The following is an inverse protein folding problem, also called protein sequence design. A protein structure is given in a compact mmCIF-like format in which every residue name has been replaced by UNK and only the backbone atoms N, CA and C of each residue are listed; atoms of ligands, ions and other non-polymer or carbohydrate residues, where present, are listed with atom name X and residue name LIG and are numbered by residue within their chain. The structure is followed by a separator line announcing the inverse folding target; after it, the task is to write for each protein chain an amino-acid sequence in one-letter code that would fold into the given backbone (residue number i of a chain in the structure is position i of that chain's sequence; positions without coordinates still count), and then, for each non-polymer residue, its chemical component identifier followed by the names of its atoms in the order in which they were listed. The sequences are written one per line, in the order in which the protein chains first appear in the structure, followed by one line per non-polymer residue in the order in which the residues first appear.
data_IF_686785411188
#
_entry.id   IF_686785411188
#
_cell.length_a   1.000
_cell.length_b   1.000
_cell.length_c   1.000
_cell.angle_alpha   90.00
_cell.angle_beta   90.00
_cell.angle_gamma   90.00
#
_symmetry.space_group_name_H-M   'P 1'
#
loop_
_entity.id
_entity.type
_entity.pdbx_description
1 polymer ?
#
# COMPACT_ATOMS: atom_id res chain seq x y z
N UNK A 1 -65.88 -54.66 3.45
CA UNK A 1 -66.00 -53.26 2.93
C UNK A 1 -66.45 -51.73 3.89
N UNK A 2 -66.74 -52.38 4.82
CA UNK A 2 -67.03 -51.33 6.62
C UNK A 2 -66.06 -50.43 6.81
N UNK A 3 -64.44 -51.47 7.07
CA UNK A 3 -63.53 -50.96 7.33
C UNK A 3 -62.75 -50.07 6.93
N UNK A 4 -62.65 -49.35 5.66
CA UNK A 4 -61.97 -48.47 4.58
C UNK A 4 -63.14 -47.33 4.80
N UNK A 5 -63.89 -47.40 5.52
CA UNK A 5 -64.97 -45.45 5.61
C UNK A 5 -64.26 -45.60 7.33
N UNK A 6 -64.44 -46.59 7.61
CA UNK A 6 -64.25 -46.11 9.12
C UNK A 6 -62.74 -46.07 9.33
N UNK A 7 -61.66 -46.22 9.26
CA UNK A 7 -59.94 -45.82 8.54
C UNK A 7 -60.54 -44.26 8.45
N UNK A 8 -61.04 -44.14 7.09
CA UNK A 8 -60.95 -42.23 6.78
C UNK A 8 -61.89 -41.41 7.45
N UNK A 9 -62.61 -41.84 8.35
CA UNK A 9 -63.58 -40.97 9.29
C UNK A 9 -62.27 -40.57 10.42
N UNK A 10 -62.11 -41.90 10.36
CA UNK A 10 -60.60 -41.45 11.68
C UNK A 10 -59.94 -40.64 11.59
N UNK A 11 -59.06 -40.70 10.61
CA UNK A 11 -57.94 -39.67 9.98
C UNK A 11 -58.64 -38.49 9.82
N UNK A 12 -60.04 -38.18 9.09
CA UNK A 12 -59.86 -37.06 8.40
C UNK A 12 -60.97 -36.39 9.37
N UNK A 13 -61.65 -36.91 10.28
CA UNK A 13 -61.73 -36.30 11.34
C UNK A 13 -62.20 -36.53 12.74
N UNK A 14 -61.27 -38.04 12.95
CA UNK A 14 -61.36 -38.29 14.57
C UNK A 14 -60.91 -37.19 15.72
N UNK A 15 -59.58 -37.02 15.48
CA UNK A 15 -58.68 -36.43 16.30
C UNK A 15 -59.73 -34.68 16.35
N UNK A 16 -60.55 -34.12 15.86
CA UNK A 16 -60.73 -32.70 15.89
C UNK A 16 -62.31 -33.25 16.19
N UNK A 17 -62.39 -34.00 16.09
CA UNK A 17 -64.19 -34.26 16.95
C UNK A 17 -64.37 -34.72 18.54
N UNK A 18 -62.94 -35.43 18.61
CA UNK A 18 -62.78 -35.99 20.06
C UNK A 18 -62.40 -34.07 20.99
N UNK A 19 -61.51 -33.81 19.94
CA UNK A 19 -61.69 -32.24 20.92
C UNK A 19 -62.73 -31.59 21.34
N UNK A 20 -63.36 -31.76 19.92
CA UNK A 20 -64.67 -30.83 19.82
C UNK A 20 -65.92 -31.46 21.00
N UNK A 21 -65.34 -33.04 21.23
CA UNK A 21 -67.13 -33.37 22.06
C UNK A 21 -65.58 -33.37 23.49
N UNK A 22 -64.59 -33.20 23.67
CA UNK A 22 -64.00 -32.84 24.94
C UNK A 22 -64.34 -31.27 25.04
N UNK A 23 -64.15 -30.57 24.63
CA UNK A 23 -64.38 -29.21 25.11
C UNK A 23 -66.01 -29.27 25.15
N UNK A 24 -67.09 -29.42 24.91
CA UNK A 24 -68.40 -30.04 25.10
C UNK A 24 -68.23 -30.23 26.38
N UNK A 25 -67.87 -31.58 26.34
CA UNK A 25 -68.33 -31.91 28.04
C UNK A 25 -67.36 -31.09 29.64
N UNK A 26 -66.43 -29.98 28.54
CA UNK A 26 -65.94 -29.35 29.76
C UNK A 26 -66.89 -27.80 30.09
N UNK A 27 -67.41 -27.00 28.55
CA UNK A 27 -68.35 -26.18 28.80
C UNK A 27 -69.62 -26.06 28.44
N UNK A 28 -70.05 -27.43 28.80
CA UNK A 28 -71.14 -27.32 28.69
C UNK A 28 -72.82 -26.48 28.36
N UNK A 29 -72.32 -26.51 26.55
CA UNK A 29 -72.87 -25.03 25.89
C UNK A 29 -74.41 -25.75 26.15
N UNK A 30 -75.17 -24.30 26.22
CA UNK A 30 -76.67 -24.35 25.71
C UNK A 30 -76.87 -25.40 24.72
N UNK A 31 -76.45 -25.23 23.51
CA UNK A 31 -76.47 -25.72 22.00
C UNK A 31 -75.45 -26.85 21.79
N UNK A 32 -75.26 -27.67 22.18
CA UNK A 32 -74.32 -28.37 21.96
C UNK A 32 -73.99 -28.65 20.56
N UNK A 33 -75.04 -29.14 19.59
CA UNK A 33 -74.90 -29.37 18.14
C UNK A 33 -74.21 -28.07 17.60
N UNK A 34 -74.74 -27.10 17.91
CA UNK A 34 -74.02 -25.49 17.58
C UNK A 34 -72.37 -25.55 17.94
N UNK A 35 -72.31 -25.53 18.98
CA UNK A 35 -70.90 -25.55 19.23
C UNK A 35 -70.06 -26.43 18.56
N UNK A 36 -70.19 -27.46 18.34
CA UNK A 36 -69.70 -28.83 17.44
C UNK A 36 -69.36 -27.97 16.26
N UNK A 37 -70.24 -27.78 16.02
CA UNK A 37 -70.16 -27.23 13.97
C UNK A 37 -69.16 -25.99 14.20
N UNK A 38 -68.84 -24.71 15.26
CA UNK A 38 -68.33 -23.77 15.40
C UNK A 38 -67.46 -24.21 15.47
N UNK A 39 -66.70 -25.06 16.69
CA UNK A 39 -65.46 -25.91 16.69
C UNK A 39 -65.02 -26.19 15.73
N UNK A 40 -65.03 -27.00 14.51
CA UNK A 40 -65.34 -27.57 13.64
C UNK A 40 -64.68 -26.62 12.48
N UNK A 41 -65.40 -25.36 12.30
CA UNK A 41 -65.26 -24.50 11.34
C UNK A 41 -63.99 -23.69 11.87
N UNK A 42 -63.78 -23.17 12.93
CA UNK A 42 -62.64 -22.60 13.70
C UNK A 42 -61.32 -23.87 13.31
N UNK A 43 -61.49 -24.79 13.49
CA UNK A 43 -60.32 -25.87 13.60
C UNK A 43 -59.80 -25.75 12.08
N UNK A 44 -60.39 -25.54 11.12
CA UNK A 44 -60.73 -25.20 9.73
C UNK A 44 -59.87 -24.08 9.43
N UNK A 45 -60.07 -23.31 10.00
CA UNK A 45 -59.73 -21.51 9.34
C UNK A 45 -58.69 -21.54 9.92
N UNK A 46 -58.16 -22.11 11.01
CA UNK A 46 -56.77 -22.21 12.36
C UNK A 46 -55.68 -23.02 11.31
N UNK A 47 -56.16 -23.98 10.55
CA UNK A 47 -55.43 -24.87 10.42
C UNK A 47 -54.39 -24.34 8.64
N UNK A 48 -55.38 -23.68 7.96
CA UNK A 48 -55.65 -23.39 6.52
C UNK A 48 -54.45 -21.64 6.58
N UNK A 49 -54.91 -21.24 8.08
CA UNK A 49 -53.90 -19.99 8.44
C UNK A 49 -52.56 -20.33 8.84
N UNK A 50 -52.68 -21.67 9.67
CA UNK A 50 -51.05 -22.12 9.84
C UNK A 50 -50.62 -22.75 8.82
N UNK A 51 -50.99 -23.31 7.91
CA UNK A 51 -50.41 -23.67 6.72
C UNK A 51 -49.97 -22.24 5.59
N UNK A 52 -50.58 -21.06 6.13
CA UNK A 52 -50.29 -20.11 5.18
C UNK A 52 -49.07 -19.55 5.57
N UNK A 53 -49.42 -19.41 6.90
CA UNK A 53 -47.94 -18.60 7.87
C UNK A 53 -46.78 -19.47 7.69
N UNK A 54 -47.03 -20.80 7.77
CA UNK A 54 -45.59 -22.05 7.44
C UNK A 54 -44.86 -21.69 6.01
N UNK A 55 -45.88 -21.18 5.05
CA UNK A 55 -45.38 -21.60 3.71
C UNK A 55 -44.37 -19.94 3.17
N UNK A 56 -45.78 -18.74 3.95
CA UNK A 56 -44.26 -17.61 4.09
C UNK A 56 -43.27 -17.37 4.76
N UNK A 57 -43.34 -18.28 6.11
CA UNK A 57 -42.43 -18.36 6.30
C UNK A 57 -40.87 -19.00 6.06
N UNK A 58 -41.50 -20.18 5.45
CA UNK A 58 -40.58 -21.06 4.21
C UNK A 58 -39.66 -20.40 3.24
N UNK A 59 -41.02 -19.51 2.54
CA UNK A 59 -40.32 -18.35 1.52
C UNK A 59 -39.40 -17.04 2.41
N UNK A 60 -39.78 -16.56 3.44
CA UNK A 60 -39.00 -15.83 3.81
C UNK A 60 -37.40 -16.54 4.41
N UNK A 61 -37.37 -16.99 5.10
CA UNK A 61 -36.12 -18.19 4.85
C UNK A 61 -35.40 -18.31 3.43
N UNK A 62 -36.06 -18.57 2.69
CA UNK A 62 -35.09 -18.79 1.39
C UNK A 62 -34.55 -17.68 1.13
N UNK A 63 -35.63 -16.94 1.00
CA UNK A 63 -34.85 -15.22 0.13
C UNK A 63 -33.85 -14.39 1.31
N UNK A 64 -34.11 -14.83 2.42
CA UNK A 64 -33.13 -15.01 3.62
C UNK A 64 -31.44 -15.34 3.08
N UNK A 65 -31.59 -17.08 3.27
CA UNK A 65 -30.47 -17.87 2.75
C UNK A 65 -29.72 -17.28 0.96
N UNK A 66 -30.50 -16.87 0.13
CA UNK A 66 -30.34 -16.32 -0.97
C UNK A 66 -29.30 -14.67 -0.91
N UNK A 67 -30.15 -14.32 0.09
CA UNK A 67 -29.69 -12.83 -0.01
C UNK A 67 -28.05 -13.03 0.65
N UNK A 68 -28.24 -14.05 2.23
CA UNK A 68 -26.88 -14.05 2.42
C UNK A 68 -25.84 -14.89 1.63
N UNK A 69 -25.95 -15.83 0.69
CA UNK A 69 -25.43 -16.03 -0.44
C UNK A 69 -24.80 -15.38 -1.42
N UNK A 70 -25.49 -14.67 -1.64
CA UNK A 70 -25.20 -13.68 -2.90
C UNK A 70 -24.58 -12.43 -2.05
N UNK A 71 -24.43 -11.95 -0.83
CA UNK A 71 -23.90 -10.94 -0.14
C UNK A 71 -22.29 -11.58 0.15
N UNK A 72 -22.41 -13.10 0.70
CA UNK A 72 -21.23 -13.73 0.82
C UNK A 72 -20.02 -13.66 -0.48
N UNK A 73 -20.86 -13.81 -1.64
CA UNK A 73 -20.10 -13.85 -3.01
C UNK A 73 -19.74 -12.46 -3.19
N UNK A 74 -20.53 -11.81 -2.83
CA UNK A 74 -20.19 -10.09 -3.40
C UNK A 74 -18.65 -9.71 -2.68
N UNK A 75 -18.77 -9.81 -1.38
CA UNK A 75 -17.47 -9.98 -0.18
C UNK A 75 -16.57 -10.47 -0.68
N UNK A 76 -16.85 -11.70 -1.33
CA UNK A 76 -15.50 -12.47 -1.60
C UNK A 76 -15.16 -11.77 -2.80
N UNK A 77 -15.64 -11.27 -3.92
CA UNK A 77 -14.93 -10.82 -5.05
C UNK A 77 -14.56 -9.22 -4.69
N UNK A 78 -15.15 -9.18 -4.44
CA UNK A 78 -14.77 -7.46 -3.35
C UNK A 78 -13.22 -7.64 -2.83
N UNK A 79 -12.83 -8.80 -1.73
CA UNK A 79 -11.53 -8.79 -1.76
C UNK A 79 -10.86 -9.49 -2.23
N UNK A 80 -11.34 -10.13 -3.61
CA UNK A 80 -10.27 -10.19 -4.56
C UNK A 80 -9.50 -8.88 -5.58
N UNK A 81 -10.77 -8.45 -5.50
CA UNK A 81 -10.32 -7.35 -6.67
C UNK A 81 -9.51 -6.19 -5.58
N UNK A 82 -9.58 -6.28 -4.63
CA UNK A 82 -9.03 -5.09 -3.41
C UNK A 82 -7.70 -5.73 -3.69
N UNK A 83 -7.31 -7.14 -3.24
CA UNK A 83 -6.07 -7.35 -3.57
C UNK A 83 -5.12 -7.20 -4.19
N UNK A 84 -6.09 -7.67 -5.60
CA UNK A 84 -5.05 -7.36 -7.61
C UNK A 84 -4.98 -5.95 -7.42
N UNK A 85 -6.08 -4.82 -6.92
CA UNK A 85 -5.68 -3.41 -7.18
C UNK A 85 -4.40 -3.20 -6.40
N UNK A 86 -4.61 -3.70 -4.66
CA UNK A 86 -2.97 -3.46 -4.11
C UNK A 86 -1.95 -4.34 -4.79
N UNK A 87 -1.82 -5.11 -5.04
CA UNK A 87 -0.66 -5.82 -5.81
C UNK A 87 0.02 -5.25 -7.29
N UNK A 88 -1.19 -4.67 -7.92
CA UNK A 88 -0.84 -3.17 -9.03
C UNK A 88 -0.20 -2.68 -8.40
N UNK A 89 -1.05 -1.61 -7.97
CA UNK A 89 -0.52 -0.35 -6.92
C UNK A 89 1.05 -0.66 -5.95
N UNK A 90 1.47 -1.89 -5.80
CA UNK A 90 2.87 -2.41 -5.06
C UNK A 90 3.63 -2.02 -5.88
N UNK A 91 3.42 -2.88 -7.05
CA UNK A 91 4.43 -2.91 -7.97
C UNK A 91 4.52 -1.68 -9.22
N UNK A 92 3.98 -0.90 -9.41
CA UNK A 92 3.93 0.43 -9.77
C UNK A 92 4.60 1.41 -9.00
N UNK A 93 4.57 1.17 -7.38
CA UNK A 93 5.38 2.23 -6.60
C UNK A 93 6.51 1.36 -6.50
N UNK A 94 7.04 0.16 -6.41
CA UNK A 94 8.40 -0.29 -6.30
C UNK A 94 8.99 0.15 -7.72
N UNK A 95 8.84 -0.14 -9.18
CA UNK A 95 9.20 0.59 -10.24
C UNK A 95 9.31 2.21 -10.02
N UNK A 96 8.28 3.00 -9.66
CA UNK A 96 8.67 4.55 -9.32
C UNK A 96 10.07 4.79 -8.24
N UNK A 97 10.24 3.60 -6.88
CA UNK A 97 11.14 3.79 -6.52
C UNK A 97 12.59 3.70 -6.91
N UNK A 98 12.59 2.17 -7.75
CA UNK A 98 13.53 1.57 -8.24
C UNK A 98 14.11 2.93 -9.65
N UNK A 99 12.95 3.52 -10.20
CA UNK A 99 13.45 4.32 -11.41
C UNK A 99 14.06 5.56 -10.75
N UNK A 100 13.47 6.28 -9.52
CA UNK A 100 13.98 7.18 -8.68
C UNK A 100 15.80 7.30 -8.10
N UNK A 101 16.24 6.35 -7.63
CA UNK A 101 17.00 5.71 -6.89
C UNK A 101 18.30 5.58 -8.54
N UNK A 102 17.89 4.95 -9.27
CA UNK A 102 18.29 4.95 -10.28
C UNK A 102 18.59 6.46 -10.98
N UNK A 103 18.23 7.12 -10.97
CA UNK A 103 18.15 8.79 -11.32
C UNK A 103 19.22 9.17 -10.34
N UNK A 104 19.05 8.80 -9.19
CA UNK A 104 19.93 9.59 -7.77
C UNK A 104 21.45 9.34 -8.18
N UNK A 105 21.59 7.90 -8.51
CA UNK A 105 23.11 7.15 -8.89
C UNK A 105 23.50 7.93 -9.84
N UNK A 106 22.60 8.25 -10.92
CA UNK A 106 23.38 9.16 -12.09
C UNK A 106 23.86 10.63 -11.73
N UNK A 107 22.83 11.38 -11.54
CA UNK A 107 23.45 12.67 -10.42
C UNK A 107 24.32 12.42 -9.79
N UNK A 108 24.26 11.91 -8.88
CA UNK A 108 25.86 11.42 -7.78
C UNK A 108 27.22 11.46 -8.56
N UNK A 109 26.88 10.01 -9.92
CA UNK A 109 27.72 10.01 -10.98
C UNK A 109 28.96 11.51 -11.66
N UNK A 110 27.71 12.09 -11.83
CA UNK A 110 27.67 13.48 -12.77
C UNK A 110 28.41 14.58 -11.60
N UNK A 111 27.79 14.71 -10.50
CA UNK A 111 28.73 15.75 -9.26
C UNK A 111 29.82 15.10 -9.33
N UNK A 112 30.15 13.67 -8.93
CA UNK A 112 32.02 13.79 -8.60
C UNK A 112 32.54 13.49 -10.03
N UNK A 113 32.03 13.69 -11.42
CA UNK A 113 32.89 13.82 -12.59
C UNK A 113 32.91 15.69 -12.69
N UNK A 114 32.05 16.14 -12.09
CA UNK A 114 32.64 17.74 -12.35
C UNK A 114 33.75 17.94 -10.74
N UNK A 115 33.53 17.06 -9.46
CA UNK A 115 34.49 17.72 -8.74
C UNK A 115 35.60 16.95 -9.28
N UNK A 116 35.93 15.77 -9.77
CA UNK A 116 37.31 15.56 -9.98
C UNK A 116 37.94 16.64 -11.14
N UNK A 117 37.12 17.19 -12.35
CA UNK A 117 37.22 17.68 -13.36
C UNK A 117 37.54 19.46 -12.62
N UNK A 118 37.25 19.67 -11.52
CA UNK A 118 37.75 21.25 -11.04
C UNK A 118 38.70 21.20 -9.82
N UNK A 119 38.94 19.46 -8.77
CA UNK A 119 40.43 19.12 -8.86
C UNK A 119 41.63 19.43 -9.37
N UNK A 120 40.99 18.80 -10.97
CA UNK A 120 42.55 18.49 -11.85
C UNK A 120 42.44 20.09 -12.05
N UNK A 121 42.04 20.72 -12.80
CA UNK A 121 42.25 22.32 -12.84
C UNK A 121 42.76 22.75 -11.78
N UNK A 122 42.02 22.64 -10.80
CA UNK A 122 42.71 23.46 -9.79
C UNK A 122 44.37 22.85 -9.53
N UNK A 123 44.16 21.43 -9.44
CA UNK A 123 45.99 21.17 -9.49
C UNK A 123 47.09 21.48 -10.53
N UNK A 124 46.54 21.63 -11.77
CA UNK A 124 47.18 22.54 -12.70
C UNK A 124 47.35 23.94 -12.84
N UNK A 125 46.35 24.81 -12.24
CA UNK A 125 46.78 26.04 -11.75
C UNK A 125 47.82 26.17 -10.64
N UNK A 126 48.08 25.07 -9.56
CA UNK A 126 48.82 25.39 -8.79
C UNK A 126 50.32 24.98 -9.15
N UNK A 127 50.33 24.07 -9.92
CA UNK A 127 51.58 23.23 -10.67
C UNK A 127 52.23 24.51 -11.62
N UNK A 128 51.65 25.89 -12.52
CA UNK A 128 51.35 26.34 -12.81
C UNK A 128 52.35 27.64 -12.41
N UNK A 129 51.32 27.79 -10.63
CA UNK A 129 51.92 28.93 -10.11
C UNK A 129 53.51 28.76 -9.69
N UNK A 130 53.30 27.34 -9.14
CA UNK A 130 54.94 26.71 -8.68
C UNK A 130 55.78 27.01 -9.88
N UNK A 131 55.58 26.69 -11.18
CA UNK A 131 56.59 27.17 -12.12
C UNK A 131 56.91 28.60 -11.89
N UNK A 132 56.11 29.03 -12.35
CA UNK A 132 56.16 30.83 -12.16
C UNK A 132 56.96 31.61 -11.10
N UNK A 133 56.60 30.88 -9.76
CA UNK A 133 57.77 31.46 -8.27
C UNK A 133 59.15 30.52 -8.37
N UNK A 134 59.60 29.53 -9.07
CA UNK A 134 61.11 28.67 -9.34
C UNK A 134 61.35 30.13 -10.36
N UNK A 135 60.67 30.32 -11.03
CA UNK A 135 61.52 31.37 -11.76
C UNK A 135 61.43 32.46 -11.89
N UNK A 136 60.80 33.22 -11.17
CA UNK A 136 61.10 34.34 -10.71
C UNK A 136 62.03 34.11 -9.65
N UNK A 137 62.40 33.29 -8.61
CA UNK A 137 63.54 32.87 -7.78
C UNK A 137 64.77 32.43 -8.48
N UNK A 138 64.65 32.22 -9.94
CA UNK A 138 65.97 31.80 -10.61
C UNK A 138 66.25 33.55 -11.68
N UNK A 139 65.08 33.70 -11.62
CA UNK A 139 65.24 35.21 -11.92
C UNK A 139 65.92 36.57 -11.05
N UNK A 140 66.02 36.26 -9.70
CA UNK A 140 66.07 37.18 -8.87
C UNK A 140 67.63 36.84 -8.52
N UNK A 141 67.61 35.30 -8.17
CA UNK A 141 69.83 35.04 -8.27
C UNK A 141 70.11 34.92 -9.43
N UNK A 142 69.82 35.04 -10.54
CA UNK A 142 70.78 35.59 -11.87
C UNK A 142 71.11 36.81 -11.98
N UNK A 143 70.32 37.73 -11.16
CA UNK A 143 70.27 39.38 -11.31
C UNK A 143 70.84 39.73 -10.20
N UNK A 144 71.45 39.02 -8.64
CA UNK A 144 72.15 38.80 -7.60
C UNK A 144 73.53 38.57 -8.28
N UNK A 145 73.49 37.57 -8.71
CA UNK A 145 75.20 36.79 -9.66
C UNK A 145 75.13 37.77 -10.55
N UNK A 146 74.70 38.33 -11.25
CA UNK A 146 75.18 39.44 -12.29
C UNK A 146 75.40 40.73 -11.40
N UNK A 147 74.61 41.45 -10.42
CA UNK A 147 75.37 41.99 -9.61
C UNK A 147 76.70 41.74 -8.98
N UNK A 148 76.72 40.46 -8.01
CA UNK A 148 77.92 40.09 -7.64
C UNK A 148 79.09 40.25 -8.38
N UNK A 149 78.94 39.85 -9.66
CA UNK A 149 79.64 39.69 -10.58
C UNK A 149 80.55 41.43 -11.27
N UNK A 150 79.47 42.11 -11.26
CA UNK A 150 79.65 43.51 -11.71
C UNK A 150 80.46 44.45 -10.40
N UNK A 151 80.18 44.31 -9.22
CA UNK A 151 80.77 44.74 -8.12
C UNK A 151 82.32 43.96 -7.55
N UNK A 152 82.19 42.54 -8.39
CA UNK A 152 83.62 42.13 -8.26
C UNK A 152 84.65 42.54 -9.32
N UNK A 153 84.16 42.73 -10.31
CA UNK A 153 84.90 43.21 -11.41
C UNK A 153 84.89 44.81 -11.47
N UNK A 154 84.28 45.60 -10.75
CA UNK A 154 84.62 47.09 -10.10
C UNK A 154 85.88 46.65 -8.93
N UNK A 155 85.57 45.98 -7.99
CA UNK A 155 86.36 45.96 -7.17
C UNK A 155 87.88 45.61 -7.82
N UNK A 156 87.91 44.21 -8.46
CA UNK A 156 89.62 43.73 -8.74
C UNK A 156 90.20 45.23 -10.22
N UNK A 157 89.11 45.93 -10.65
CA UNK A 157 89.51 46.99 -11.58
C UNK A 157 89.99 48.47 -10.62
N UNK A 158 89.49 48.60 -9.33
CA UNK A 158 89.92 49.35 -8.08
C UNK A 158 91.25 48.76 -7.97
N UNK A 159 91.51 47.98 -7.46
CA UNK A 159 92.91 47.08 -6.44
C UNK A 159 93.95 47.68 -7.93
N UNK A 160 93.69 47.12 -9.20
CA UNK A 160 94.64 47.50 -10.29
C UNK A 160 95.31 48.79 -10.40
N UNK A 161 93.78 49.78 -10.14
CA UNK A 161 93.98 51.08 -10.63
C UNK A 161 95.18 51.62 -9.06
N UNK A 162 94.55 51.27 -7.93
CA UNK A 162 95.02 51.25 -7.21
C UNK A 162 96.95 51.10 -6.95
N UNK A 163 97.12 50.03 -7.31
CA UNK A 163 98.40 49.22 -7.78
C UNK A 163 99.66 50.13 -8.51
N UNK A 164 98.56 50.69 -9.78
CA UNK A 164 99.08 51.40 -10.91
C UNK A 164 99.27 53.18 -10.37
N UNK A 165 98.80 53.65 -8.98
CA UNK A 165 98.69 54.70 -8.97
C UNK A 165 99.63 55.43 -7.08
N UNK A 166 99.99 53.86 -6.70
CA UNK A 166 100.38 54.09 -5.88
C UNK A 166 101.67 53.20 -5.09
N UNK A 167 102.08 53.28 -5.98
CA UNK A 167 103.64 52.40 -5.58
C UNK A 167 104.66 52.79 -4.43
N UNK A 168 104.21 51.98 -3.54
CA UNK A 168 105.35 51.92 -2.77
C UNK A 168 106.68 51.19 -3.03
#
# INVERSE_FOLDING_TARGET
MADLDSEYLKEAVGETLAEALASVTIYQPSDPIEYVGRFLLQHVRNKRRHEKEKALEEEANRRIEEAEKVNSHKKEAAAVEQQVRHKKIKAEVEKKVEFRANLLAIYKIHESEKDEEIAKKLSDSEEAVRRYHEELKARQERAEERERRKYSQFRLGYIDYLQQNFKF
#
